data_IF_537422287367
#
_entry.id   IF_537422287367
#
_cell.length_a   1.000
_cell.length_b   1.000
_cell.length_c   1.000
_cell.angle_alpha   90.00
_cell.angle_beta   90.00
_cell.angle_gamma   90.00
#
_symmetry.space_group_name_H-M   'P 1'
#
loop_
_entity.id
_entity.type
_entity.pdbx_description
1 polymer ?
#
# COMPACT_ATOMS: atom_id res chain seq x y z
N UNK A 1 8.80 0.25 -50.22
CA UNK A 1 8.55 0.96 -48.54
C UNK A 1 7.39 1.21 -48.16
N UNK A 2 6.83 0.87 -47.48
CA UNK A 2 5.97 0.86 -46.58
C UNK A 2 6.28 2.60 -45.85
N UNK A 3 6.07 3.67 -46.34
CA UNK A 3 6.04 4.77 -45.05
C UNK A 3 5.40 4.90 -44.10
N UNK A 4 5.89 4.65 -43.19
CA UNK A 4 5.12 4.53 -41.65
C UNK A 4 4.52 6.00 -41.68
N UNK A 5 2.71 5.91 -41.51
CA UNK A 5 2.53 7.55 -41.43
C UNK A 5 2.38 8.04 -40.40
N UNK A 6 2.96 9.42 -40.68
CA UNK A 6 3.28 10.59 -39.56
C UNK A 6 2.43 10.59 -38.19
N UNK A 7 1.19 10.43 -38.18
CA UNK A 7 0.07 9.98 -37.02
C UNK A 7 1.05 8.55 -36.28
N UNK A 8 1.30 7.55 -36.85
CA UNK A 8 1.89 6.75 -35.98
C UNK A 8 3.35 7.35 -35.03
N UNK A 9 3.87 7.99 -35.58
CA UNK A 9 5.22 8.64 -35.31
C UNK A 9 5.07 9.68 -34.03
N UNK A 10 4.02 10.59 -34.64
CA UNK A 10 3.85 11.33 -33.48
C UNK A 10 2.92 10.93 -32.11
N UNK A 11 2.47 9.71 -32.23
CA UNK A 11 1.54 9.04 -31.24
C UNK A 11 2.48 8.16 -30.89
N UNK A 12 3.68 7.59 -31.11
CA UNK A 12 4.64 6.87 -30.49
C UNK A 12 5.59 7.67 -29.68
N UNK A 13 5.84 9.16 -30.53
CA UNK A 13 6.95 10.08 -29.38
C UNK A 13 6.28 10.47 -28.47
N UNK A 14 5.12 11.22 -28.73
CA UNK A 14 3.82 11.71 -27.22
C UNK A 14 3.97 10.38 -26.13
N UNK A 15 3.79 9.06 -26.69
CA UNK A 15 4.00 7.98 -25.67
C UNK A 15 5.40 7.87 -24.78
N UNK A 16 6.30 8.17 -25.30
CA UNK A 16 7.98 7.70 -25.29
C UNK A 16 7.70 9.01 -24.19
N UNK A 17 7.29 10.34 -24.52
CA UNK A 17 7.90 11.72 -23.25
C UNK A 17 6.95 10.89 -22.22
N UNK A 18 5.48 10.89 -21.88
CA UNK A 18 4.98 10.41 -20.44
C UNK A 18 5.43 9.60 -20.34
N UNK A 19 6.12 7.99 -20.89
CA UNK A 19 6.87 7.35 -20.24
C UNK A 19 8.11 7.84 -19.70
N UNK A 20 9.21 8.53 -20.21
CA UNK A 20 9.91 9.41 -19.50
C UNK A 20 10.08 10.41 -18.59
N UNK A 21 8.77 10.99 -18.82
CA UNK A 21 8.54 12.00 -17.38
C UNK A 21 7.63 11.22 -16.45
N UNK A 22 6.98 10.18 -16.35
CA UNK A 22 6.68 9.48 -14.87
C UNK A 22 7.95 8.64 -14.51
N UNK A 23 9.32 8.33 -15.16
CA UNK A 23 10.23 7.67 -14.66
C UNK A 23 11.11 8.99 -14.11
N UNK A 24 11.14 10.43 -14.27
CA UNK A 24 11.56 10.76 -14.15
C UNK A 24 10.84 11.50 -12.58
N UNK A 25 9.53 11.57 -12.74
CA UNK A 25 8.65 11.65 -11.02
C UNK A 25 8.77 10.42 -10.06
N UNK A 26 9.28 9.13 -11.12
CA UNK A 26 9.61 8.36 -9.68
C UNK A 26 11.21 8.29 -8.90
N UNK A 27 11.89 8.60 -9.96
CA UNK A 27 13.41 9.42 -9.29
C UNK A 27 13.05 9.84 -8.05
N UNK A 28 12.26 10.74 -7.66
CA UNK A 28 12.00 11.84 -6.47
C UNK A 28 11.45 10.74 -5.49
N UNK A 29 11.27 9.94 -5.80
CA UNK A 29 11.07 8.60 -4.11
C UNK A 29 12.71 8.45 -3.30
N UNK A 30 13.88 8.19 -4.16
CA UNK A 30 14.69 8.44 -3.24
C UNK A 30 15.68 9.17 -2.65
N UNK A 31 15.04 10.33 -2.97
CA UNK A 31 15.37 11.65 -2.58
C UNK A 31 14.78 12.43 -1.58
N UNK A 32 15.55 12.51 -0.31
CA UNK A 32 14.74 12.60 0.83
C UNK A 32 13.83 14.51 1.07
N UNK A 33 12.79 14.35 1.41
CA UNK A 33 11.69 15.57 1.61
C UNK A 33 11.22 15.55 0.49
N UNK A 34 11.31 15.16 -0.67
CA UNK A 34 10.53 15.15 -1.59
C UNK A 34 9.21 14.02 -1.64
N UNK A 35 7.77 14.45 -1.56
CA UNK A 35 6.46 14.60 -1.65
C UNK A 35 6.00 13.72 -2.99
N UNK A 36 6.75 12.15 -3.97
CA UNK A 36 6.27 12.10 -5.31
C UNK A 36 4.88 12.03 -5.13
N UNK A 37 4.11 11.46 -3.98
CA UNK A 37 2.24 11.83 -3.97
C UNK A 37 1.97 13.09 -4.44
N UNK A 38 2.72 14.31 -3.99
CA UNK A 38 2.77 15.36 -4.64
C UNK A 38 2.67 15.76 -6.18
N UNK A 39 3.66 15.08 -6.95
CA UNK A 39 3.71 15.04 -8.48
C UNK A 39 2.87 14.33 -9.22
N UNK A 40 2.61 12.79 -8.35
CA UNK A 40 1.93 12.17 -9.15
C UNK A 40 0.45 12.09 -8.93
N UNK A 41 0.09 12.53 -7.94
CA UNK A 41 -1.26 12.77 -7.47
C UNK A 41 -2.04 13.46 -8.52
N UNK A 42 -1.54 14.48 -9.02
CA UNK A 42 -2.42 15.30 -10.48
C UNK A 42 -2.72 14.46 -11.61
N UNK A 43 -1.34 13.80 -11.47
CA UNK A 43 -1.92 12.52 -12.86
C UNK A 43 -2.47 11.18 -12.47
N UNK A 44 -2.40 10.46 -11.70
CA UNK A 44 -2.92 9.57 -10.99
C UNK A 44 -4.65 10.27 -10.86
N UNK A 45 -4.99 11.61 -10.35
CA UNK A 45 -6.37 11.49 -10.19
C UNK A 45 -7.05 12.08 -11.29
N UNK A 46 -6.59 12.10 -12.52
CA UNK A 46 -7.10 12.60 -13.82
C UNK A 46 -7.57 11.08 -14.53
N UNK A 47 -7.07 9.65 -14.27
CA UNK A 47 -7.57 8.65 -14.41
C UNK A 47 -8.14 7.95 -13.14
N UNK A 48 -8.56 8.41 -12.05
CA UNK A 48 -8.60 8.11 -11.17
C UNK A 48 -10.12 7.15 -11.02
N UNK A 49 -11.06 7.88 -11.59
CA UNK A 49 -12.25 7.82 -11.93
C UNK A 49 -12.86 6.54 -12.45
N UNK A 50 -12.41 6.40 -13.61
CA UNK A 50 -12.18 5.29 -14.61
C UNK A 50 -11.04 3.76 -14.08
N UNK A 51 -10.63 4.28 -13.07
CA UNK A 51 -9.69 3.47 -12.51
C UNK A 51 -10.35 2.87 -11.33
N UNK A 52 -10.83 3.51 -10.58
CA UNK A 52 -11.80 2.72 -9.61
C UNK A 52 -13.17 2.71 -10.00
N UNK A 53 -13.96 2.96 -10.74
CA UNK A 53 -15.03 2.42 -11.94
C UNK A 53 -15.18 0.24 -11.66
N UNK A 54 -15.82 0.01 -10.66
CA UNK A 54 -15.03 -1.77 -10.38
C UNK A 54 -15.91 -2.38 -11.49
N UNK A 55 -17.74 -1.88 -11.26
CA UNK A 55 -18.49 -2.35 -11.74
C UNK A 55 -19.16 -1.64 -13.36
N UNK A 56 -19.56 -2.24 -14.24
CA UNK A 56 -19.97 -1.53 -15.58
C UNK A 56 -20.87 -0.45 -15.17
N UNK A 57 -22.01 -0.15 -14.40
CA UNK A 57 -22.78 0.35 -13.73
C UNK A 57 -22.12 1.67 -12.72
N UNK A 58 -20.67 1.63 -12.35
CA UNK A 58 -20.47 2.22 -11.72
C UNK A 58 -20.00 3.51 -11.93
N UNK A 59 -20.80 4.86 -12.14
CA UNK A 59 -20.60 6.12 -12.18
C UNK A 59 -19.36 6.63 -11.38
N UNK A 60 -18.46 6.83 -11.28
CA UNK A 60 -17.86 7.58 -10.34
C UNK A 60 -17.18 8.79 -11.39
N UNK A 61 -17.45 9.94 -10.13
CA UNK A 61 -16.57 11.06 -10.67
C UNK A 61 -16.02 11.84 -9.45
N UNK A 62 -15.28 12.45 -9.91
CA UNK A 62 -13.68 13.45 -9.65
C UNK A 62 -15.03 14.51 -8.54
N UNK A 63 -15.19 14.98 -7.21
CA UNK A 63 -15.75 16.04 -6.64
C UNK A 63 -14.94 17.32 -6.13
N UNK A 64 -13.26 17.05 -5.89
CA UNK A 64 -12.71 17.80 -5.55
C UNK A 64 -11.44 17.14 -5.16
N UNK A 65 -9.91 17.26 -6.03
CA UNK A 65 -8.38 17.00 -5.33
C UNK A 65 -8.09 17.99 -4.25
N UNK A 66 -7.60 17.22 -3.27
CA UNK A 66 -7.46 18.11 -2.18
C UNK A 66 -8.29 18.51 -1.21
N UNK A 67 -9.18 17.99 -1.07
CA UNK A 67 -10.60 18.67 -0.24
C UNK A 67 -10.50 18.53 1.17
N UNK A 68 -10.62 20.08 1.85
CA UNK A 68 -10.54 20.18 3.32
C UNK A 68 -11.36 19.36 4.04
N UNK A 69 -11.16 18.69 4.94
CA UNK A 69 -11.83 18.34 6.16
C UNK A 69 -11.97 18.74 7.52
N UNK A 70 -12.57 19.62 8.13
CA UNK A 70 -12.66 20.26 9.16
C UNK A 70 -12.43 19.10 10.48
N UNK A 71 -11.53 19.45 11.10
CA UNK A 71 -10.80 19.12 12.38
C UNK A 71 -11.87 19.23 13.46
N UNK A 72 -11.89 18.36 14.11
CA UNK A 72 -12.90 17.93 15.41
C UNK A 72 -12.19 19.46 16.55
N UNK A 73 -13.23 20.71 17.03
CA UNK A 73 -12.88 21.47 17.73
C UNK A 73 -12.47 22.59 17.27
N UNK A 74 -11.63 22.60 16.23
CA UNK A 74 -11.46 24.21 15.82
C UNK A 74 -11.62 24.62 14.28
N UNK A 75 -11.43 25.64 13.45
CA UNK A 75 -12.01 25.69 11.95
C UNK A 75 -10.66 25.48 11.54
N UNK A 76 -9.65 24.38 11.82
CA UNK A 76 -8.81 23.88 10.63
C UNK A 76 -8.68 22.67 10.34
N UNK A 77 -7.94 22.44 8.87
CA UNK A 77 -8.81 21.50 8.39
C UNK A 77 -7.25 20.19 8.14
N UNK A 78 -7.96 18.89 8.18
CA UNK A 78 -7.08 18.19 7.67
C UNK A 78 -7.37 18.10 5.82
N UNK A 79 -6.26 17.74 4.61
CA UNK A 79 -6.95 17.58 3.35
C UNK A 79 -6.92 15.60 3.30
N UNK A 80 -8.11 15.26 2.98
CA UNK A 80 -7.82 13.89 1.68
C UNK A 80 -7.65 14.52 0.42
N UNK A 81 -6.83 13.54 -0.33
CA UNK A 81 -6.43 13.31 -1.68
C UNK A 81 -7.33 13.62 -2.50
N UNK A 82 -8.05 13.24 -2.72
CA UNK A 82 -9.64 13.17 -3.50
C UNK A 82 -10.96 12.76 -2.31
N UNK A 83 -11.82 13.70 -3.14
CA UNK A 83 -13.37 13.48 -3.01
C UNK A 83 -13.86 13.17 -4.12
N UNK A 84 -14.30 12.04 -4.25
CA UNK A 84 -15.50 11.51 -5.33
C UNK A 84 -16.47 11.22 -4.69
N UNK A 85 -17.57 10.58 -5.69
CA UNK A 85 -18.81 10.63 -5.99
C UNK A 85 -19.17 9.28 -6.56
N UNK A 86 -19.89 7.67 -6.30
CA UNK A 86 -20.88 6.76 -6.99
C UNK A 86 -21.76 7.79 -7.63
N UNK A 87 -22.09 8.30 -8.59
CA UNK A 87 -23.63 8.59 -9.32
C UNK A 87 -24.95 7.84 -8.67
N UNK A 88 -24.53 6.25 -9.14
CA UNK A 88 -25.27 5.21 -9.14
C UNK A 88 -25.79 4.48 -7.78
N UNK A 89 -24.92 5.01 -6.41
CA UNK A 89 -25.34 4.61 -5.39
C UNK A 89 -25.31 6.37 -4.24
N UNK A 90 -25.09 6.97 -4.68
CA UNK A 90 -24.80 8.43 -4.11
C UNK A 90 -23.70 8.42 -3.03
N UNK A 91 -22.87 7.52 -2.73
CA UNK A 91 -21.99 7.64 -1.67
C UNK A 91 -20.66 8.37 -2.41
N UNK A 92 -20.35 9.07 -0.83
CA UNK A 92 -18.77 9.57 -1.25
C UNK A 92 -17.65 8.98 -1.00
N UNK A 93 -16.89 9.13 -2.10
CA UNK A 93 -15.48 8.42 -1.75
C UNK A 93 -14.42 9.23 -1.09
N UNK A 94 -13.92 8.68 -0.17
CA UNK A 94 -12.56 9.39 0.76
C UNK A 94 -11.64 8.63 0.10
N UNK A 95 -10.83 9.55 -0.38
CA UNK A 95 -9.74 8.46 -1.60
C UNK A 95 -8.21 8.69 -1.35
N UNK A 96 -7.56 8.28 -0.63
CA UNK A 96 -6.13 8.89 0.11
C UNK A 96 -5.16 8.02 -0.25
N UNK A 97 -4.39 8.77 -1.39
CA UNK A 97 -2.82 8.41 -1.63
C UNK A 97 -1.87 8.10 -0.94
N UNK A 98 -0.84 6.72 -0.39
CA UNK A 98 -0.04 6.29 -0.02
C UNK A 98 1.11 5.79 -1.25
N UNK A 99 2.33 6.58 -1.23
CA UNK A 99 3.85 5.87 -1.82
C UNK A 99 4.76 5.34 -1.14
N UNK A 100 4.78 5.43 0.14
CA UNK A 100 5.35 4.98 0.80
C UNK A 100 4.76 3.47 2.05
N UNK A 101 5.76 2.91 2.08
CA UNK A 101 5.37 1.91 3.56
C UNK A 101 5.51 2.55 4.99
N UNK A 102 5.20 3.96 4.94
CA UNK A 102 5.67 4.66 6.38
C UNK A 102 4.45 5.72 6.44
N UNK A 103 3.96 6.26 5.59
CA UNK A 103 2.93 6.97 5.51
C UNK A 103 1.63 7.04 5.98
N UNK A 104 1.21 5.62 6.71
CA UNK A 104 0.11 5.31 7.24
C UNK A 104 0.06 5.87 8.73
N UNK A 105 -1.34 6.70 8.92
CA UNK A 105 -1.16 7.45 10.20
C UNK A 105 -2.46 7.27 10.81
N UNK A 106 -2.50 6.32 12.32
CA UNK A 106 -3.84 5.89 13.09
C UNK A 106 -4.68 7.51 13.40
N UNK A 107 -3.99 8.80 12.86
CA UNK A 107 -4.81 10.00 13.51
C UNK A 107 -5.55 10.25 12.46
N UNK A 108 -5.27 10.19 11.52
CA UNK A 108 -5.74 10.90 10.12
C UNK A 108 -6.75 9.62 9.75
N UNK A 109 -6.70 8.39 9.73
CA UNK A 109 -7.83 7.47 10.12
C UNK A 109 -8.69 7.55 11.06
N UNK A 110 -8.43 7.93 12.22
CA UNK A 110 -9.74 8.62 13.15
C UNK A 110 -10.23 9.50 12.59
N UNK A 111 -9.72 10.39 11.34
CA UNK A 111 -10.63 11.89 11.53
C UNK A 111 -11.88 11.17 9.79
N UNK A 112 -11.55 10.03 9.38
CA UNK A 112 -11.94 9.46 8.13
C UNK A 112 -13.15 8.65 9.07
N UNK A 113 -12.84 8.12 10.09
CA UNK A 113 -13.98 7.84 10.83
C UNK A 113 -14.71 8.43 11.11
N UNK A 114 -14.72 9.49 11.96
CA UNK A 114 -15.17 10.60 12.25
C UNK A 114 -16.48 10.88 11.20
N UNK A 115 -15.49 11.57 10.09
CA UNK A 115 -16.73 11.91 8.87
C UNK A 115 -17.88 10.89 8.70
N UNK A 116 -17.38 9.62 8.14
CA UNK A 116 -18.20 8.44 8.19
C UNK A 116 -19.48 8.32 9.11
N UNK A 117 -19.29 8.44 10.11
CA UNK A 117 -20.06 8.16 11.32
C UNK A 117 -20.52 9.49 11.45
N UNK A 118 -20.32 10.63 11.42
CA UNK A 118 -20.82 11.80 10.88
C UNK A 118 -22.18 12.25 9.84
N UNK A 119 -22.10 11.38 8.89
CA UNK A 119 -22.73 11.18 7.89
C UNK A 119 -24.24 9.94 7.92
N UNK A 120 -23.46 9.20 9.01
CA UNK A 120 -24.24 8.14 8.90
C UNK A 120 -25.34 8.69 10.59
N UNK A 121 -25.01 9.26 11.08
CA UNK A 121 -25.44 9.86 12.47
C UNK A 121 -26.79 10.63 11.55
N UNK A 122 -26.15 11.34 11.00
CA UNK A 122 -26.59 12.83 10.60
C UNK A 122 -27.64 12.26 9.09
N UNK A 123 -27.97 11.10 8.63
CA UNK A 123 -28.20 10.86 7.10
C UNK A 123 -28.15 11.48 6.29
N UNK A 124 -26.95 12.51 6.22
CA UNK A 124 -26.46 13.23 5.32
C UNK A 124 -24.95 13.58 5.12
N UNK A 125 -24.44 13.70 4.16
CA UNK A 125 -23.39 14.88 3.85
C UNK A 125 -23.70 16.27 3.70
N UNK A 126 -24.71 17.01 4.06
CA UNK A 126 -25.26 18.61 3.76
C UNK A 126 -24.14 19.37 4.84
N UNK A 127 -23.57 18.48 5.79
CA UNK A 127 -22.92 19.63 6.50
C UNK A 127 -21.37 19.58 6.06
N UNK A 128 -21.03 19.63 5.02
CA UNK A 128 -19.51 19.86 4.22
C UNK A 128 -19.92 21.18 3.83
N UNK A 129 -21.20 21.76 3.97
CA UNK A 129 -21.06 23.22 3.70
C UNK A 129 -21.07 23.71 4.61
N UNK A 130 -21.84 23.67 5.64
CA UNK A 130 -21.41 23.90 6.47
C UNK A 130 -20.21 24.01 7.58
N UNK A 131 -19.46 23.09 7.40
CA UNK A 131 -18.00 22.76 8.10
C UNK A 131 -16.89 23.74 7.24
N UNK A 132 -17.54 23.57 5.23
CA UNK A 132 -16.15 24.56 4.28
C UNK A 132 -16.73 25.83 4.98
N UNK A 133 -18.14 26.34 4.95
CA UNK A 133 -18.08 28.06 5.45
C UNK A 133 -17.54 28.33 6.58
N UNK A 134 -17.26 27.43 7.57
CA UNK A 134 -16.81 27.34 9.22
C UNK A 134 -15.38 28.10 9.04
N UNK A 135 -14.86 26.98 8.08
CA UNK A 135 -13.21 26.91 7.57
C UNK A 135 -13.00 28.41 6.99
N UNK A 136 -13.81 28.44 5.74
CA UNK A 136 -13.50 29.53 4.94
C UNK A 136 -13.82 31.28 6.12
N UNK A 137 -14.89 31.16 6.47
CA UNK A 137 -14.76 32.78 7.70
C UNK A 137 -13.65 32.62 8.50
N UNK A 138 -13.02 30.92 8.79
CA UNK A 138 -11.80 31.50 9.63
C UNK A 138 -10.66 31.74 8.86
N UNK A 139 -10.63 31.41 8.36
CA UNK A 139 -9.28 31.78 6.61
C UNK A 139 -8.92 33.02 6.11
N UNK A 140 -7.74 33.34 5.86
CA UNK A 140 -7.78 34.22 4.99
C UNK A 140 -7.61 34.53 3.33
N UNK A 141 -7.73 32.66 3.29
CA UNK A 141 -7.39 32.76 1.56
C UNK A 141 -9.21 31.97 1.58
N UNK A 142 -9.98 32.80 1.76
CA UNK A 142 -11.66 32.63 1.80
C UNK A 142 -12.37 32.03 -0.03
N UNK A 143 -11.33 32.59 -0.85
CA UNK A 143 -12.09 32.68 -2.20
C UNK A 143 -11.55 30.77 -2.80
N UNK A 144 -10.75 29.92 -1.99
CA UNK A 144 -10.71 28.99 -2.23
C UNK A 144 -11.42 27.90 -1.39
N UNK A 145 -12.29 27.97 -0.68
CA UNK A 145 -13.21 27.38 -0.03
C UNK A 145 -14.54 27.80 -1.49
N UNK A 146 -14.60 28.97 -1.44
CA UNK A 146 -15.49 29.36 -2.53
C UNK A 146 -15.30 28.51 -3.84
N UNK A 147 -14.32 28.00 -4.26
CA UNK A 147 -13.86 27.35 -5.22
C UNK A 147 -13.93 25.96 -4.70
N UNK A 148 -13.43 25.42 -3.79
CA UNK A 148 -14.11 23.88 -3.31
C UNK A 148 -15.71 23.63 -3.40
N UNK A 149 -16.63 24.57 -3.45
CA UNK A 149 -18.21 24.49 -3.45
C UNK A 149 -18.69 24.79 -4.50
N UNK A 150 -17.19 25.21 -5.98
CA UNK A 150 -18.08 25.32 -6.85
C UNK A 150 -17.74 24.01 -7.84
N UNK A 151 -16.09 23.69 -7.02
CA UNK A 151 -16.31 21.88 -7.89
C UNK A 151 -16.89 21.07 -7.25
N UNK A 152 -17.54 21.15 -6.15
CA UNK A 152 -18.78 20.05 -5.54
C UNK A 152 -20.03 20.30 -6.20
N UNK A 153 -20.71 21.67 -6.71
CA UNK A 153 -21.68 22.34 -7.39
C UNK A 153 -21.77 21.03 -9.25
N UNK A 154 -20.12 21.70 -9.82
CA UNK A 154 -19.96 21.02 -10.74
C UNK A 154 -20.11 19.60 -10.56
N UNK A 155 -19.28 18.77 -10.03
CA UNK A 155 -19.47 17.54 -9.71
C UNK A 155 -20.97 16.79 -9.40
N UNK A 156 -21.68 17.45 -8.95
CA UNK A 156 -23.04 17.23 -8.59
C UNK A 156 -24.09 17.57 -9.83
N UNK A 157 -23.76 18.31 -10.81
CA UNK A 157 -24.61 18.67 -11.73
C UNK A 157 -24.92 20.17 -11.19
N UNK A 158 -25.01 20.48 -10.48
CA UNK A 158 -25.70 21.72 -9.45
C UNK A 158 -26.09 23.00 -10.12
N UNK A 159 -26.82 23.96 -10.32
CA UNK A 159 -26.63 25.26 -11.07
C UNK A 159 -26.60 25.83 -9.96
N UNK A 160 -26.60 26.04 -8.25
CA UNK A 160 -26.79 26.96 -7.24
C UNK A 160 -26.40 25.77 -5.95
N UNK A 161 -26.20 26.82 -5.36
CA UNK A 161 -26.28 26.51 -3.73
C UNK A 161 -27.16 25.56 -2.85
N UNK A 162 -28.40 25.70 -3.45
CA UNK A 162 -29.54 24.80 -3.04
C UNK A 162 -29.65 23.83 -3.20
N UNK A 163 -29.63 23.53 -4.63
CA UNK A 163 -29.32 22.22 -5.25
C UNK A 163 -27.86 21.57 -4.86
N UNK A 164 -26.93 21.84 -4.37
CA UNK A 164 -25.79 21.38 -3.88
C UNK A 164 -25.90 20.97 -2.11
N UNK A 165 -26.70 21.53 -1.57
CA UNK A 165 -26.87 21.50 -0.57
C UNK A 165 -28.37 20.02 -0.65
N UNK A 166 -28.99 19.95 -1.61
CA UNK A 166 -29.89 19.01 -1.06
C UNK A 166 -29.25 17.68 -2.17
N UNK A 167 -28.38 17.74 -2.67
CA UNK A 167 -27.77 16.24 -3.82
C UNK A 167 -26.65 15.65 -2.64
N UNK A 168 -26.07 16.85 -1.33
CA UNK A 168 -25.11 15.94 -0.54
C UNK A 168 -26.26 15.33 0.66
N UNK A 169 -27.17 16.09 0.65
CA UNK A 169 -28.51 15.45 1.20
C UNK A 169 -28.61 13.75 1.21
N UNK A 170 -28.92 13.63 -0.08
CA UNK A 170 -29.20 12.28 -0.29
C UNK A 170 -27.80 11.38 -0.05
N UNK A 171 -26.63 12.18 0.11
CA UNK A 171 -25.29 11.00 0.05
C UNK A 171 -25.18 10.52 1.81
N UNK A 172 -26.29 9.27 1.54
CA UNK A 172 -26.16 8.77 3.23
C UNK A 172 -25.20 7.74 3.52
N UNK A 173 -24.19 7.75 2.81
CA UNK A 173 -22.94 6.89 3.09
C UNK A 173 -21.58 7.37 2.49
N UNK A 174 -20.67 6.93 2.72
CA UNK A 174 -19.03 7.43 2.58
C UNK A 174 -18.21 5.83 2.32
N UNK A 175 -17.27 5.78 2.20
CA UNK A 175 -16.30 4.60 1.82
C UNK A 175 -15.27 5.46 1.89
N UNK A 176 -14.16 4.55 2.60
CA UNK A 176 -12.87 5.31 2.70
C UNK A 176 -11.62 4.39 1.59
N UNK A 177 -11.10 4.46 0.80
CA UNK A 177 -10.13 3.81 -0.38
C UNK A 177 -8.87 4.65 0.02
N UNK A 178 -8.06 3.62 0.71
CA UNK A 178 -6.45 4.00 0.88
C UNK A 178 -5.93 3.53 -0.72
N UNK A 179 -5.53 4.19 -1.86
CA UNK A 179 -4.67 3.48 -3.20
C UNK A 179 -3.28 3.81 -2.38
N UNK A 180 -2.60 2.32 -1.98
CA UNK A 180 -1.00 2.38 -1.41
C UNK A 180 -0.33 1.42 -1.52
N UNK A 181 0.62 0.63 -1.51
CA UNK A 181 1.95 -0.36 -1.76
C UNK A 181 1.32 -0.84 -1.27
N UNK A 182 1.29 -2.82 -1.72
CA UNK A 182 0.74 -3.74 -0.97
C UNK A 182 1.31 -3.66 0.36
N UNK A 183 2.90 -3.67 0.36
CA UNK A 183 3.66 -3.86 1.39
C UNK A 183 3.10 -3.00 2.84
N UNK A 184 2.73 -1.70 2.31
CA UNK A 184 2.41 -1.18 3.60
C UNK A 184 1.02 -1.46 3.80
N UNK A 185 0.20 -1.89 3.99
CA UNK A 185 -1.21 -2.39 4.52
C UNK A 185 -1.26 -2.48 6.17
N UNK A 186 -1.84 -2.20 6.90
CA UNK A 186 -1.62 -2.38 8.22
C UNK A 186 -1.99 -3.86 8.61
N UNK A 187 -1.55 -4.76 9.62
CA UNK A 187 -2.18 -5.79 9.81
C UNK A 187 -3.57 -6.25 10.73
N UNK A 188 -4.18 -4.74 11.26
CA UNK A 188 -4.71 -4.42 11.58
C UNK A 188 -6.02 -3.60 10.75
N UNK A 189 -5.62 -3.73 9.51
CA UNK A 189 -6.72 -3.11 8.87
C UNK A 189 -8.01 -3.37 8.99
N UNK A 190 -9.30 -2.43 9.48
CA UNK A 190 -10.30 -2.60 8.91
C UNK A 190 -11.01 -3.39 7.96
N UNK A 191 -12.17 -4.07 7.98
CA UNK A 191 -12.68 -4.83 7.38
C UNK A 191 -13.24 -4.21 5.99
N UNK A 192 -13.62 -4.54 5.16
CA UNK A 192 -14.62 -3.88 3.98
C UNK A 192 -15.93 -3.63 4.55
N UNK A 193 -17.02 -4.47 5.35
CA UNK A 193 -18.00 -3.90 5.62
C UNK A 193 -17.92 -3.11 6.81
N UNK A 194 -16.73 -2.10 7.27
CA UNK A 194 -16.79 -1.09 7.44
C UNK A 194 -16.69 0.13 6.68
N UNK A 195 -16.86 -0.39 5.46
CA UNK A 195 -16.59 0.80 4.35
C UNK A 195 -15.04 1.59 4.61
N UNK A 196 -14.27 0.33 4.34
CA UNK A 196 -13.13 0.85 4.08
C UNK A 196 -12.12 -0.31 2.99
N UNK A 197 -11.78 0.24 2.26
CA UNK A 197 -10.70 -0.51 1.41
C UNK A 197 -9.48 -0.34 1.29
N UNK A 198 -8.43 -1.35 0.80
CA UNK A 198 -6.98 -0.98 0.57
C UNK A 198 -7.03 -1.63 -0.72
N UNK A 199 -6.62 -0.80 -1.63
CA UNK A 199 -6.21 -0.90 -3.29
C UNK A 199 -5.22 -0.83 -3.46
N UNK A 200 -3.97 -1.54 -3.24
CA UNK A 200 -2.76 -1.75 -3.87
C UNK A 200 -2.79 -1.30 -5.47
N UNK A 201 -1.49 -0.96 -5.88
CA UNK A 201 -1.46 -0.09 -7.38
C UNK A 201 -1.33 -1.59 -8.31
N UNK A 202 -1.34 -2.56 -7.72
CA UNK A 202 -1.98 -3.59 -8.18
C UNK A 202 -3.15 -4.79 -8.87
N UNK A 203 -4.15 -3.80 -8.19
CA UNK A 203 -5.57 -3.54 -8.02
C UNK A 203 -6.35 -3.28 -9.05
N UNK A 204 -5.69 -2.13 -9.50
CA UNK A 204 -5.60 -0.95 -10.48
C UNK A 204 -5.71 -1.68 -11.78
N UNK A 205 -6.55 -1.49 -12.74
CA UNK A 205 -6.86 -2.06 -14.10
C UNK A 205 -5.68 -2.02 -15.07
N UNK A 206 -5.25 -2.97 -15.79
CA UNK A 206 -4.63 -2.76 -16.65
C UNK A 206 -4.51 -2.12 -17.72
N UNK A 207 -5.71 -1.66 -18.75
CA UNK A 207 -5.87 -0.76 -19.52
C UNK A 207 -7.02 -0.01 -18.75
N UNK A 208 -7.30 0.98 -19.66
CA UNK A 208 -8.87 2.07 -19.45
C UNK A 208 -9.11 2.43 -20.56
N UNK A 209 -9.48 1.04 -21.38
CA UNK A 209 -9.83 1.37 -22.83
C UNK A 209 -11.06 2.62 -23.21
N UNK A 210 -11.93 3.12 -22.09
CA UNK A 210 -12.75 4.32 -22.10
C UNK A 210 -12.25 5.91 -22.32
N UNK A 211 -11.09 5.41 -21.35
CA UNK A 211 -10.63 6.97 -21.42
C UNK A 211 -9.87 7.83 -22.09
N UNK A 212 -10.40 8.64 -22.09
CA UNK A 212 -9.96 9.93 -23.81
C UNK A 212 -8.34 9.74 -23.77
N UNK A 213 -7.31 8.94 -22.64
CA UNK A 213 -5.84 9.10 -22.83
C UNK A 213 -5.73 7.41 -22.40
N UNK A 214 -6.04 6.77 -22.69
CA UNK A 214 -6.16 5.58 -22.49
C UNK A 214 -4.46 5.19 -22.85
N UNK A 215 -4.15 5.23 -23.50
CA UNK A 215 -2.79 5.20 -24.14
C UNK A 215 -1.32 5.53 -23.53
N UNK A 216 -2.23 6.54 -22.49
CA UNK A 216 -0.89 6.76 -21.22
C UNK A 216 -1.30 6.36 -19.78
N UNK A 217 -2.63 5.60 -19.46
CA UNK A 217 -2.50 4.55 -19.00
C UNK A 217 -1.29 3.60 -18.38
N UNK A 218 -1.00 3.02 -19.30
CA UNK A 218 0.31 1.72 -19.23
C UNK A 218 1.27 2.73 -18.04
N UNK A 219 1.95 3.40 -18.32
CA UNK A 219 3.22 4.49 -18.00
C UNK A 219 2.81 4.81 -16.62
N UNK A 220 1.61 5.06 -16.59
CA UNK A 220 1.31 5.51 -14.93
C UNK A 220 1.15 4.21 -14.12
N UNK A 221 0.33 3.45 -14.59
CA UNK A 221 0.40 2.03 -13.59
C UNK A 221 1.53 1.55 -13.55
N UNK A 222 2.98 1.50 -14.77
CA UNK A 222 3.93 0.98 -14.61
C UNK A 222 4.86 1.50 -13.34
N UNK A 223 4.24 2.96 -13.17
CA UNK A 223 5.04 3.64 -12.66
C UNK A 223 4.85 3.47 -11.14
N UNK A 224 3.20 3.25 -10.86
CA UNK A 224 3.01 2.90 -9.41
C UNK A 224 3.02 1.76 -8.97
N UNK A 225 3.22 0.22 -9.90
CA UNK A 225 3.73 -0.73 -9.89
C UNK A 225 4.71 -0.93 -9.22
N UNK A 226 5.79 0.11 -9.58
CA UNK A 226 7.26 -0.53 -8.88
C UNK A 226 7.23 0.74 -7.98
N UNK A 227 6.35 1.52 -7.21
CA UNK A 227 6.28 1.72 -5.42
C UNK A 227 5.74 0.39 -4.73
N UNK A 228 4.72 -0.37 -5.58
CA UNK A 228 4.39 -1.30 -4.50
C UNK A 228 5.67 -2.42 -4.16
N UNK A 229 6.95 -2.41 -4.47
CA UNK A 229 7.78 -3.20 -4.63
C UNK A 229 8.87 -2.23 -3.85
N UNK A 230 8.84 -1.05 -3.41
CA UNK A 230 9.72 0.09 -3.12
C UNK A 230 9.80 0.25 -1.55
N UNK A 231 9.97 -1.11 -0.70
CA UNK A 231 9.99 -0.67 0.37
C UNK A 231 11.03 0.51 1.10
N UNK A 232 10.93 0.80 2.46
CA UNK A 232 12.22 1.71 3.02
C UNK A 232 13.50 1.12 3.25
N UNK A 233 13.34 -0.38 3.38
CA UNK A 233 14.33 -0.92 3.74
C UNK A 233 15.26 -1.20 1.97
N UNK A 234 14.64 -0.89 0.85
CA UNK A 234 14.86 -0.98 -0.31
C UNK A 234 15.55 0.18 -0.60
N UNK A 235 14.82 1.19 -0.28
CA UNK A 235 15.34 2.07 -0.13
C UNK A 235 16.70 3.33 0.66
N UNK A 236 16.74 2.58 1.83
CA UNK A 236 17.66 2.67 2.81
C UNK A 236 19.11 1.85 2.18
N UNK A 237 18.96 1.12 1.12
CA UNK A 237 19.98 0.50 0.72
C UNK A 237 20.27 -0.96 1.35
N UNK A 238 19.24 -1.21 2.34
CA UNK A 238 18.91 -2.76 2.79
C UNK A 238 18.26 -3.24 1.68
N UNK A 239 19.30 -3.41 0.70
CA UNK A 239 19.33 -4.50 -0.29
C UNK A 239 18.88 -6.10 0.77
N UNK A 240 17.37 -6.52 0.05
CA UNK A 240 17.12 -7.97 0.85
C UNK A 240 18.53 -8.76 -0.29
N UNK A 241 19.71 -8.67 -0.12
CA UNK A 241 20.38 -9.73 -0.29
C UNK A 241 19.70 -10.58 -0.86
N UNK A 242 20.25 -11.17 -2.22
CA UNK A 242 19.56 -12.56 -2.82
C UNK A 242 19.79 -13.52 -1.24
N UNK A 243 20.08 -13.75 -0.30
CA UNK A 243 20.36 -14.04 0.86
C UNK A 243 19.58 -13.84 1.84
N UNK A 244 18.66 -12.84 1.40
CA UNK A 244 17.33 -12.75 2.19
C UNK A 244 16.11 -13.47 2.59
N UNK A 245 16.48 -14.86 1.76
CA UNK A 245 15.90 -16.06 1.81
C UNK A 245 16.85 -16.85 2.74
N UNK A 246 18.06 -17.03 2.79
CA UNK A 246 19.18 -17.60 3.98
C UNK A 246 19.90 -16.79 4.72
N UNK A 247 18.93 -17.07 6.09
CA UNK A 247 19.82 -16.75 7.56
C UNK A 247 20.43 -18.05 7.75
N UNK A 248 21.22 -18.95 6.42
CA UNK A 248 22.03 -19.95 6.74
C UNK A 248 22.87 -20.03 5.21
N UNK A 249 23.76 -21.29 5.59
CA UNK A 249 24.98 -21.09 4.38
C UNK A 249 24.55 -22.72 3.69
N UNK A 250 24.23 -23.42 4.30
CA UNK A 250 23.59 -25.08 3.81
C UNK A 250 22.81 -25.55 4.21
N UNK A 251 22.52 -26.50 3.43
CA UNK A 251 21.25 -27.48 3.43
C UNK A 251 21.95 -28.94 3.67
N UNK A 252 21.94 -29.59 4.51
CA UNK A 252 22.34 -30.58 5.08
C UNK A 252 20.60 -31.95 5.37
N UNK A 253 21.04 -33.09 4.94
CA UNK A 253 20.48 -34.23 5.65
C UNK A 253 21.25 -34.35 6.45
N UNK A 254 20.36 -35.44 7.14
CA UNK A 254 20.71 -35.95 8.60
C UNK A 254 22.27 -36.80 8.78
N UNK A 255 22.72 -37.45 7.68
CA UNK A 255 23.68 -37.90 7.93
C UNK A 255 25.08 -37.34 7.46
N UNK A 256 24.86 -36.36 6.71
CA UNK A 256 25.78 -35.30 6.26
C UNK A 256 25.43 -34.15 7.63
N UNK A 257 24.80 -33.55 8.22
CA UNK A 257 24.49 -32.71 9.26
C UNK A 257 25.26 -33.77 10.69
N UNK A 258 25.24 -34.54 11.03
CA UNK A 258 25.85 -35.81 11.55
C UNK A 258 27.72 -35.64 11.62
N UNK A 259 27.40 -35.59 10.23
CA UNK A 259 29.17 -36.06 9.89
C UNK A 259 29.85 -34.34 10.03
N UNK A 260 29.25 -33.74 10.23
CA UNK A 260 29.35 -32.33 10.10
C UNK A 260 29.71 -31.83 11.92
N UNK A 261 28.11 -31.82 12.43
CA UNK A 261 28.54 -31.60 13.98
C UNK A 261 29.50 -32.75 14.46
N UNK A 262 29.76 -33.37 14.09
CA UNK A 262 31.08 -34.62 14.75
C UNK A 262 32.53 -33.48 14.32
N UNK A 263 32.97 -33.12 13.27
CA UNK A 263 33.82 -32.82 12.79
C UNK A 263 34.02 -31.18 13.16
N UNK A 264 33.30 -30.45 13.31
CA UNK A 264 33.33 -29.35 13.25
C UNK A 264 32.41 -28.51 14.70
N UNK A 265 31.63 -29.21 15.54
CA UNK A 265 30.98 -29.08 17.06
C UNK A 265 30.34 -28.12 16.79
N UNK A 266 29.96 -27.32 18.07
CA UNK A 266 29.87 -26.05 18.32
C UNK A 266 30.09 -25.04 17.65
N UNK A 267 31.06 -24.66 16.65
CA UNK A 267 31.23 -24.05 15.87
C UNK A 267 30.38 -23.84 14.59
N UNK A 268 29.29 -24.70 14.60
CA UNK A 268 28.32 -24.63 13.78
C UNK A 268 26.73 -24.92 14.60
N UNK A 269 25.85 -23.92 13.64
CA UNK A 269 23.97 -23.94 14.30
C UNK A 269 23.48 -24.42 13.11
N UNK A 270 22.38 -25.54 13.89
CA UNK A 270 21.64 -26.07 13.39
C UNK A 270 20.24 -25.60 13.23
N UNK A 271 19.64 -25.02 11.96
CA UNK A 271 18.01 -24.63 12.54
C UNK A 271 17.02 -25.47 12.67
N UNK A 272 16.61 -25.11 13.97
CA UNK A 272 15.49 -25.92 13.79
C UNK A 272 14.48 -25.22 14.73
N UNK A 273 13.22 -24.52 14.72
CA UNK A 273 12.75 -23.32 15.33
C UNK A 273 11.88 -23.88 16.97
N UNK A 274 12.54 -23.43 17.61
CA UNK A 274 11.73 -23.76 19.26
C UNK A 274 12.35 -25.45 19.49
N UNK A 275 13.27 -25.55 19.50
CA UNK A 275 14.34 -26.35 19.35
C UNK A 275 14.28 -27.54 20.66
N UNK A 276 14.19 -26.52 21.56
CA UNK A 276 13.97 -26.91 22.66
C UNK A 276 12.92 -27.58 23.78
N UNK A 277 11.68 -27.43 22.76
CA UNK A 277 10.56 -27.92 22.96
C UNK A 277 10.26 -29.09 21.90
N UNK A 278 10.97 -28.64 21.38
CA UNK A 278 10.58 -30.15 19.83
C UNK A 278 11.43 -31.10 19.82
N UNK A 279 12.69 -30.65 20.02
CA UNK A 279 14.14 -31.74 19.64
C UNK A 279 13.83 -32.99 21.03
N UNK A 280 13.72 -32.85 22.07
CA UNK A 280 13.21 -34.07 22.82
C UNK A 280 11.68 -34.66 22.41
N UNK A 281 11.46 -34.48 21.78
CA UNK A 281 9.80 -35.40 21.43
C UNK A 281 10.12 -35.99 19.86
N UNK A 282 11.34 -35.58 19.42
CA UNK A 282 11.10 -36.32 18.11
C UNK A 282 12.07 -38.10 18.20
N UNK A 283 11.67 -38.54 17.05
CA UNK A 283 12.08 -39.74 16.74
C UNK A 283 13.35 -40.12 16.11
N UNK A 284 14.02 -41.00 15.91
CA UNK A 284 14.96 -40.75 15.01
C UNK A 284 15.05 -40.80 13.41
N UNK A 285 13.28 -41.22 13.19
CA UNK A 285 12.72 -41.65 11.84
C UNK A 285 12.64 -40.06 11.53
N UNK A 286 11.88 -38.93 12.44
CA UNK A 286 11.76 -38.12 12.38
C UNK A 286 12.75 -36.78 12.14
N UNK A 287 13.65 -37.33 12.39
CA UNK A 287 15.05 -36.41 12.38
C UNK A 287 15.73 -36.95 11.03
N UNK A 288 15.66 -37.92 10.19
CA UNK A 288 16.30 -38.86 9.18
C UNK A 288 15.37 -37.67 8.06
N UNK A 289 13.96 -38.36 8.30
CA UNK A 289 13.58 -37.36 7.24
C UNK A 289 13.43 -35.76 6.98
N UNK A 290 14.55 -34.91 7.61
CA UNK A 290 14.23 -33.59 7.65
C UNK A 290 16.13 -33.20 6.67
N UNK A 291 15.49 -31.90 6.29
CA UNK A 291 16.50 -31.37 5.88
C UNK A 291 16.77 -30.24 6.65
N UNK A 292 18.35 -30.00 7.06
CA UNK A 292 18.29 -29.06 8.05
C UNK A 292 19.46 -27.67 7.44
N UNK A 293 18.51 -26.60 7.71
CA UNK A 293 19.80 -25.37 7.61
C UNK A 293 21.02 -25.27 8.50
N UNK A 294 22.21 -25.09 8.09
CA UNK A 294 23.30 -25.14 8.58
C UNK A 294 24.30 -23.77 8.49
N UNK A 295 24.66 -23.40 9.53
CA UNK A 295 25.82 -22.22 9.33
C UNK A 295 26.73 -22.31 10.75
N UNK A 296 27.83 -21.11 10.32
CA UNK A 296 28.74 -21.10 11.57
C UNK A 296 27.79 -20.22 12.74
N UNK A 297 28.20 -20.68 14.01
CA UNK A 297 27.82 -19.84 15.22
C UNK A 297 28.27 -18.37 15.32
N UNK A 298 29.45 -18.12 14.62
CA UNK A 298 30.25 -17.16 14.58
C UNK A 298 30.65 -16.07 13.10
N UNK A 299 30.46 -15.54 12.97
CA UNK A 299 30.51 -15.51 11.42
C UNK A 299 29.83 -15.72 10.57
N UNK A 300 28.76 -16.44 10.77
CA UNK A 300 27.84 -16.66 9.76
C UNK A 300 26.68 -15.98 9.33
N UNK A 301 25.67 -16.53 8.43
CA UNK A 301 25.03 -15.56 7.46
C UNK A 301 23.56 -15.09 8.43
N UNK A 302 23.17 -13.81 8.61
CA UNK A 302 21.96 -13.16 9.50
C UNK A 302 21.79 -13.33 11.10
N UNK A 303 21.00 -13.25 11.74
CA UNK A 303 20.47 -13.30 13.00
C UNK A 303 20.32 -14.36 13.45
N UNK A 304 21.81 -15.14 14.69
CA UNK A 304 20.61 -16.78 14.69
C UNK A 304 20.52 -16.44 15.91
N UNK A 305 18.70 -16.35 16.32
CA UNK A 305 17.84 -16.61 17.61
C UNK A 305 18.16 -17.57 18.17
N UNK A 306 18.74 -17.64 19.61
CA UNK A 306 18.89 -18.98 20.30
C UNK A 306 17.53 -19.98 20.97
N UNK A 307 16.25 -19.43 20.08
CA UNK A 307 15.05 -20.40 20.30
C UNK A 307 15.42 -20.93 18.82
N UNK A 308 15.62 -20.77 17.73
CA UNK A 308 15.70 -21.34 16.29
C UNK A 308 16.90 -22.41 15.81
N UNK A 309 18.25 -21.66 16.75
CA UNK A 309 18.89 -22.14 16.19
C UNK A 309 20.04 -23.23 17.48
N UNK A 310 20.38 -24.37 17.51
CA UNK A 310 21.13 -25.25 18.37
C UNK A 310 23.17 -24.97 17.55
N UNK A 311 23.25 -25.83 19.08
CA UNK A 311 24.77 -25.65 18.52
C UNK A 311 24.80 -27.14 18.35
N UNK A 312 26.25 -27.53 17.01
CA UNK A 312 26.06 -28.82 16.77
C UNK A 312 26.36 -29.30 17.86
N UNK A 313 27.17 -29.22 19.05
CA UNK A 313 27.45 -30.41 20.05
C UNK A 313 26.39 -31.09 20.51
N UNK A 314 25.31 -29.73 21.06
CA UNK A 314 24.41 -29.71 21.66
C UNK A 314 23.33 -30.73 20.42
N UNK A 315 23.62 -30.54 19.62
CA UNK A 315 22.30 -31.43 18.73
C UNK A 315 22.96 -33.15 18.81
N UNK A 316 24.28 -32.93 18.13
CA UNK A 316 24.82 -33.96 18.63
C UNK A 316 24.35 -34.79 19.84
N UNK A 317 24.64 -34.46 20.91
CA UNK A 317 24.19 -35.20 22.18
C UNK A 317 23.20 -35.54 22.53
N UNK A 318 22.42 -35.02 21.94
CA UNK A 318 21.22 -35.49 21.71
C UNK A 318 20.73 -36.54 20.81
N UNK A 319 21.31 -36.58 19.76
CA UNK A 319 20.84 -37.54 18.66
C UNK A 319 21.76 -38.85 19.43
N UNK A 320 23.00 -38.88 19.55
CA UNK A 320 23.86 -39.73 20.30
C UNK A 320 23.04 -40.55 21.64
N UNK A 321 22.27 -39.66 22.49
CA UNK A 321 21.04 -40.31 23.40
C UNK A 321 19.91 -40.85 23.04
N UNK A 322 19.54 -41.19 21.62
CA UNK A 322 18.50 -41.43 20.90
C UNK A 322 18.67 -42.90 20.01
N UNK A 323 20.06 -42.63 19.85
CA UNK A 323 20.60 -43.60 19.00
C UNK A 323 21.54 -45.42 19.88
N UNK A 324 21.97 -44.09 20.76
CA UNK A 324 22.66 -45.36 22.00
C UNK A 324 21.43 -45.72 23.21
N UNK A 325 20.15 -45.16 23.04
CA UNK A 325 19.17 -45.52 24.03
C UNK A 325 17.95 -45.98 23.35
N UNK A 326 18.25 -46.12 22.61
CA UNK A 326 16.88 -47.87 21.76
C UNK A 326 17.66 -49.07 21.77
#
# INVERSE_FOLDING_TARGET
MLMQSPAHSEAAIRTTFFTALMQHLMQGTMIPKVQVERSIGPIIGFFLADALATAPDDDIVMLCPEFPIQKAGNNQSTNIDWLMLNLATQELLLVELKTTDTTFRPEQAAIYREFQSKIAREGSAAFLLDDLAAIGAASQERGKYQNVRNLLAQGFGCSDGNGLREALGHCKHARVIYLAPQVSKPVDWPTSEEGWAWLSFADLPESLDAHGYADQWPAVRSSLLSLDALTRRLRNGDVPSASGARNYRDVLDFDALLNRCRTEGGSWVVGLKNWRSVLPSMTLEQLRSKAYKCDLAEGGVGKKLRSNWIAGDEFLSHVDTLLNGG
#
